data_IF_208143624878
#
_entry.id   IF_208143624878
#
_cell.length_a   1.000
_cell.length_b   1.000
_cell.length_c   1.000
_cell.angle_alpha   90.00
_cell.angle_beta   90.00
_cell.angle_gamma   90.00
#
_symmetry.space_group_name_H-M   'P 1'
#
loop_
_entity.id
_entity.type
_entity.pdbx_description
1 polymer ?
#
# COMPACT_ATOMS: atom_id res chain seq x y z
N UNK A 1 26.55 0.82 -12.61
CA UNK A 1 24.96 1.58 -12.60
C UNK A 1 24.54 0.87 -11.22
N UNK A 2 23.65 1.60 -10.07
CA UNK A 2 23.20 1.07 -8.93
C UNK A 2 21.96 0.30 -8.72
N UNK A 3 22.28 -0.76 -8.39
CA UNK A 3 21.17 -2.17 -7.88
C UNK A 3 20.55 -0.88 -6.46
N UNK A 4 19.46 -1.48 -7.10
CA UNK A 4 17.71 -0.62 -5.47
C UNK A 4 17.65 -1.62 -5.12
N UNK A 5 17.45 -2.04 -3.86
CA UNK A 5 16.89 -3.39 -3.52
C UNK A 5 15.41 -2.51 -2.61
N UNK A 6 14.69 -3.61 -2.92
CA UNK A 6 12.88 -2.94 -2.15
C UNK A 6 12.56 -3.94 -1.00
N UNK A 7 12.14 -3.68 -0.05
CA UNK A 7 11.22 -4.58 0.77
C UNK A 7 10.28 -4.09 0.82
N UNK A 8 8.99 -4.69 0.22
CA UNK A 8 7.98 -4.25 0.46
C UNK A 8 7.29 -4.87 1.37
N UNK A 9 7.25 -4.73 2.57
CA UNK A 9 6.33 -5.54 3.84
C UNK A 9 4.60 -4.96 3.54
N UNK A 10 3.82 -5.59 4.36
CA UNK A 10 2.44 -5.58 4.01
C UNK A 10 2.30 -4.07 4.95
N UNK A 11 2.70 -3.75 5.81
CA UNK A 11 2.84 -2.13 6.85
C UNK A 11 3.98 -1.36 6.45
N UNK A 12 4.88 -1.97 6.51
CA UNK A 12 5.99 -0.71 6.06
C UNK A 12 7.15 -1.64 4.97
N UNK A 13 8.07 -0.62 4.52
CA UNK A 13 8.84 -0.66 3.30
C UNK A 13 10.19 0.28 3.61
N UNK A 14 11.04 -1.09 2.91
CA UNK A 14 12.71 -0.49 3.28
C UNK A 14 13.07 -0.09 1.88
N UNK A 15 13.97 0.58 1.41
CA UNK A 15 14.77 1.00 0.22
C UNK A 15 16.51 0.56 0.84
N UNK A 16 17.00 -0.05 0.21
CA UNK A 16 19.00 -0.38 -0.16
C UNK A 16 19.24 0.28 -1.43
N UNK A 17 20.50 0.32 -1.69
CA UNK A 17 21.29 0.51 -2.25
C UNK A 17 22.90 0.18 -2.43
N UNK A 18 23.44 -0.37 -3.52
CA UNK A 18 24.37 -1.16 -3.63
C UNK A 18 25.62 0.13 -3.87
N UNK A 19 26.34 0.36 -3.18
CA UNK A 19 27.11 1.44 -3.40
C UNK A 19 28.97 1.93 -3.03
N UNK A 20 29.70 2.61 -3.03
CA UNK A 20 30.78 2.31 -2.35
C UNK A 20 31.42 1.44 -1.74
N UNK A 21 31.16 0.17 -2.19
CA UNK A 21 31.72 -0.72 -1.40
C UNK A 21 30.84 -1.39 -0.55
N UNK A 22 29.43 -0.69 -0.29
CA UNK A 22 28.67 -1.46 0.42
C UNK A 22 27.12 -1.38 0.44
N UNK A 23 26.50 -1.95 1.10
CA UNK A 23 24.68 -1.63 1.26
C UNK A 23 24.74 -0.63 2.27
N UNK A 24 23.59 0.32 1.63
CA UNK A 24 23.02 1.41 2.96
C UNK A 24 21.39 1.48 2.36
N UNK A 25 20.82 1.88 3.35
CA UNK A 25 19.57 2.05 3.09
C UNK A 25 19.52 3.60 3.29
N UNK A 26 18.36 3.93 2.27
CA UNK A 26 18.22 4.90 1.93
C UNK A 26 16.75 5.85 2.89
N UNK A 27 17.22 6.68 3.16
CA UNK A 27 16.10 7.49 3.89
C UNK A 27 14.97 8.49 3.25
N UNK A 28 13.53 8.06 3.86
CA UNK A 28 12.29 9.22 2.65
C UNK A 28 12.62 10.63 3.02
N UNK A 29 11.68 11.04 2.49
CA UNK A 29 11.38 13.13 2.67
C UNK A 29 11.76 13.18 4.17
N UNK A 30 11.30 12.67 4.76
CA UNK A 30 10.82 12.41 6.72
C UNK A 30 12.72 12.33 6.99
N UNK A 31 13.54 11.88 6.83
CA UNK A 31 14.18 11.38 7.12
C UNK A 31 14.65 9.85 7.76
N UNK A 32 13.41 9.36 7.81
CA UNK A 32 12.81 7.97 8.39
C UNK A 32 13.08 6.61 7.33
N UNK A 33 14.29 5.86 7.74
CA UNK A 33 14.66 5.18 6.76
C UNK A 33 13.16 3.73 6.49
N UNK A 34 11.93 3.79 7.29
CA UNK A 34 10.75 3.26 7.39
C UNK A 34 9.23 4.18 6.73
N UNK A 35 9.22 3.32 5.35
CA UNK A 35 8.05 4.07 4.54
C UNK A 35 7.08 3.45 4.90
N UNK A 36 5.40 3.99 5.74
CA UNK A 36 4.56 3.14 5.68
C UNK A 36 4.04 2.34 4.45
N UNK A 37 3.51 1.46 4.29
CA UNK A 37 2.81 0.55 2.83
C UNK A 37 1.74 1.36 2.62
N UNK A 38 0.98 2.57 2.31
CA UNK A 38 -0.58 3.30 2.94
C UNK A 38 -0.48 4.02 1.63
N UNK A 39 -1.36 4.16 1.01
CA UNK A 39 -1.50 4.93 0.17
C UNK A 39 -3.09 5.90 0.39
N UNK A 40 -2.89 7.42 0.38
CA UNK A 40 -4.70 7.65 0.50
C UNK A 40 -5.14 8.41 -1.10
N UNK A 41 -6.25 8.21 -1.33
CA UNK A 41 -6.40 8.61 -2.67
C UNK A 41 -6.97 10.23 -2.53
N UNK A 42 -6.81 11.51 -2.69
CA UNK A 42 -7.32 12.89 -2.61
C UNK A 42 -8.35 13.00 -4.00
N UNK A 43 -8.87 14.10 -4.22
CA UNK A 43 -9.32 14.52 -5.45
C UNK A 43 -8.71 14.96 -6.30
N UNK A 44 -7.49 15.11 -6.54
CA UNK A 44 -6.54 15.95 -7.45
C UNK A 44 -5.15 14.75 -7.20
N UNK A 45 -4.79 14.75 -6.30
CA UNK A 45 -3.31 13.47 -6.00
C UNK A 45 -3.77 12.80 -5.11
N UNK A 46 -2.47 11.46 -4.94
CA UNK A 46 -2.59 10.60 -4.21
C UNK A 46 -1.21 10.79 -2.89
N UNK A 47 -1.32 10.63 -2.02
CA UNK A 47 0.02 10.58 -0.78
C UNK A 47 -0.18 9.11 -0.76
N UNK A 48 1.10 9.00 -0.87
CA UNK A 48 1.67 7.61 -0.43
C UNK A 48 3.18 7.90 0.80
N UNK A 49 3.07 6.35 1.67
CA UNK A 49 4.05 6.76 3.04
C UNK A 49 3.22 7.23 4.08
N UNK A 50 3.86 8.08 5.03
CA UNK A 50 4.16 8.63 6.13
C UNK A 50 2.66 9.96 6.21
N UNK A 51 2.88 10.86 5.23
CA UNK A 51 1.47 11.35 4.57
C UNK A 51 0.54 10.82 4.49
N UNK A 52 0.40 9.87 3.51
CA UNK A 52 -1.07 9.26 3.50
C UNK A 52 -1.52 8.28 5.19
N UNK A 53 -0.85 7.60 5.46
CA UNK A 53 -0.89 7.43 7.20
C UNK A 53 -1.20 8.61 8.12
N UNK A 54 -1.08 9.61 8.17
CA UNK A 54 -1.66 11.08 9.10
C UNK A 54 -2.71 10.83 7.85
N UNK A 55 -3.37 10.39 7.39
CA UNK A 55 -4.38 10.49 6.53
C UNK A 55 -5.54 9.54 6.76
N UNK A 56 -5.38 8.19 7.45
CA UNK A 56 -5.44 7.36 7.88
C UNK A 56 -7.45 7.33 8.40
N UNK A 57 -7.16 8.09 9.55
CA UNK A 57 -8.43 8.49 10.36
C UNK A 57 -9.26 9.42 9.12
N UNK A 58 -9.28 10.92 9.18
CA UNK A 58 -9.98 11.35 8.17
C UNK A 58 -10.27 11.21 7.07
N UNK A 59 -9.60 10.39 6.31
CA UNK A 59 -9.66 10.03 5.09
C UNK A 59 -10.36 8.42 4.76
N UNK A 60 -10.34 8.00 5.97
CA UNK A 60 -10.36 6.50 6.31
C UNK A 60 -10.93 5.52 5.04
N UNK A 61 -11.97 6.11 4.26
CA UNK A 61 -12.71 5.32 3.12
C UNK A 61 -11.28 4.93 2.13
N UNK A 62 -10.90 6.24 1.87
CA UNK A 62 -10.21 6.63 1.02
C UNK A 62 -8.87 5.71 1.18
N UNK A 63 -8.07 5.31 1.78
CA UNK A 63 -6.85 5.49 2.51
C UNK A 63 -6.83 3.64 2.59
N UNK A 64 -5.66 2.97 1.67
CA UNK A 64 -5.69 1.66 1.38
C UNK A 64 -4.19 1.20 2.26
N UNK A 65 -4.61 0.00 3.03
CA UNK A 65 -3.22 -0.28 3.68
C UNK A 65 -3.79 -1.45 3.63
N UNK A 66 -2.40 -2.48 4.06
CA UNK A 66 -2.63 -3.71 4.28
C UNK A 66 -2.66 -4.84 3.21
N UNK A 67 -2.54 -4.01 2.29
CA UNK A 67 -3.30 -4.82 0.86
C UNK A 67 -2.44 -5.93 0.57
N UNK A 68 -1.18 -5.54 0.67
CA UNK A 68 0.22 -7.03 0.28
C UNK A 68 -0.71 -8.44 0.38
N UNK A 69 -1.21 -8.34 0.88
CA UNK A 69 -1.95 -10.02 1.99
C UNK A 69 -3.02 -10.52 0.66
N UNK A 70 -3.70 -9.23 -0.14
CA UNK A 70 -4.58 -9.90 -1.08
C UNK A 70 -3.79 -10.32 -2.62
N UNK A 71 -2.76 -10.06 -2.87
CA UNK A 71 -1.60 -10.59 -4.00
C UNK A 71 -2.28 -11.94 -4.24
N UNK A 72 -2.56 -12.05 -5.52
CA UNK A 72 -2.56 -13.31 -5.83
C UNK A 72 -4.41 -14.23 -5.44
N UNK A 73 -4.39 -13.58 -4.39
CA UNK A 73 -6.05 -14.10 -4.11
C UNK A 73 -7.49 -13.87 -4.54
N UNK A 74 -8.17 -15.00 -4.89
CA UNK A 74 -9.95 -14.72 -5.31
C UNK A 74 -10.51 -13.93 -4.29
N UNK A 75 -11.05 -13.09 -4.94
CA UNK A 75 -12.15 -12.10 -3.72
C UNK A 75 -13.19 -12.95 -3.20
N UNK A 76 -13.67 -14.20 -3.55
CA UNK A 76 -13.91 -15.40 -2.93
C UNK A 76 -13.38 -16.12 -1.52
N UNK A 77 -12.06 -16.11 -1.88
CA UNK A 77 -11.51 -16.82 -0.82
C UNK A 77 -11.46 -16.28 0.70
N UNK A 78 -12.04 -17.14 1.42
CA UNK A 78 -12.45 -17.05 3.14
C UNK A 78 -11.42 -16.07 3.56
N UNK A 79 -9.93 -16.37 3.44
CA UNK A 79 -9.32 -15.43 4.04
C UNK A 79 -9.67 -13.63 3.50
N UNK A 80 -10.01 -13.68 2.44
CA UNK A 80 -10.12 -12.43 1.93
C UNK A 80 -11.50 -11.75 2.48
N UNK A 81 -12.72 -12.68 2.73
CA UNK A 81 -13.77 -12.37 2.66
C UNK A 81 -13.99 -12.06 4.55
N UNK A 82 -12.98 -12.73 5.44
CA UNK A 82 -12.89 -12.31 7.02
C UNK A 82 -12.14 -11.07 7.38
N UNK A 83 -10.94 -10.93 6.13
CA UNK A 83 -9.71 -9.51 6.56
C UNK A 83 -11.18 -8.09 5.60
N UNK A 84 -12.11 -8.45 4.89
CA UNK A 84 -12.63 -7.25 4.20
C UNK A 84 -13.38 -6.67 5.72
N UNK A 85 -13.72 -7.43 6.48
CA UNK A 85 -14.91 -7.26 7.70
C UNK A 85 -14.03 -5.83 8.51
N UNK A 86 -12.91 -6.31 8.56
CA UNK A 86 -11.89 -5.14 9.06
C UNK A 86 -11.39 -3.79 8.55
N UNK A 87 -11.52 -3.79 6.87
CA UNK A 87 -11.02 -2.74 6.50
C UNK A 87 -11.86 -1.33 6.29
N UNK A 88 -11.18 -0.42 6.30
CA UNK A 88 -11.85 0.74 6.56
C UNK A 88 -11.79 1.26 4.84
N UNK A 89 -12.35 0.56 3.87
CA UNK A 89 -12.09 0.92 2.52
C UNK A 89 -12.34 -0.54 1.92
N UNK A 90 -13.52 -0.61 0.53
CA UNK A 90 -14.28 -1.27 0.30
C UNK A 90 -13.09 -1.90 -0.88
N UNK A 91 -13.35 -3.41 -0.69
CA UNK A 91 -12.61 -4.40 -1.83
C UNK A 91 -14.11 -4.81 -2.31
N UNK A 92 -13.88 -5.10 -3.92
CA UNK A 92 -14.64 -5.63 -5.06
C UNK A 92 -13.92 -6.60 -5.96
N UNK A 93 -14.66 -7.91 -6.10
CA UNK A 93 -14.40 -8.31 -7.59
C UNK A 93 -13.90 -8.08 -8.49
N UNK A 94 -12.66 -8.34 -9.07
CA UNK A 94 -12.44 -7.61 -10.40
C UNK A 94 -12.85 -8.79 -10.92
N UNK A 95 -13.41 -8.42 -12.69
CA UNK A 95 -13.55 -9.37 -13.82
C UNK A 95 -13.12 -10.59 -13.65
N UNK A 96 -11.32 -10.74 -13.60
CA UNK A 96 -10.97 -12.05 -13.47
C UNK A 96 -11.26 -12.66 -12.10
N UNK A 97 -12.34 -12.67 -11.45
CA UNK A 97 -12.58 -12.71 -9.50
C UNK A 97 -11.08 -12.76 -8.94
N UNK A 98 -10.41 -11.86 -9.04
CA UNK A 98 -9.66 -11.10 -8.35
C UNK A 98 -9.93 -10.14 -7.31
N UNK A 99 -9.10 -10.03 -6.48
CA UNK A 99 -9.31 -8.72 -5.55
C UNK A 99 -9.31 -7.68 -6.01
N UNK A 100 -10.15 -6.25 -6.02
CA UNK A 100 -10.00 -5.02 -6.52
C UNK A 100 -10.27 -4.07 -5.49
N UNK A 101 -9.27 -3.05 -5.50
CA UNK A 101 -10.20 -1.82 -4.42
C UNK A 101 -11.20 -0.97 -4.87
N UNK A 102 -11.96 -0.68 -4.61
CA UNK A 102 -13.09 0.83 -5.05
C UNK A 102 -12.45 1.78 -4.57
N UNK A 103 -12.37 2.69 -4.99
CA UNK A 103 -12.11 4.15 -4.88
C UNK A 103 -13.30 5.36 -5.28
N UNK A 104 -13.56 6.05 -4.65
CA UNK A 104 -14.90 7.47 -4.41
C UNK A 104 -15.07 7.90 -5.72
N UNK A 105 -14.07 7.68 -6.77
CA UNK A 105 -14.44 8.16 -8.25
C UNK A 105 -14.89 7.49 -9.05
N UNK A 106 -15.07 5.96 -8.35
CA UNK A 106 -15.51 4.64 -9.10
C UNK A 106 -14.25 4.27 -10.39
N UNK A 107 -13.37 4.66 -9.99
CA UNK A 107 -12.02 4.26 -10.33
C UNK A 107 -11.69 3.06 -9.44
N UNK A 108 -11.02 1.81 -9.86
CA UNK A 108 -10.70 0.39 -9.74
C UNK A 108 -9.33 0.63 -9.61
N UNK A 109 -8.62 0.44 -8.83
CA UNK A 109 -7.33 -0.18 -8.27
C UNK A 109 -6.85 -1.55 -8.10
#
# INVERSE_FOLDING_TARGET
MAVVGFDLGFQSCYIAVARAGGIETVANEFSDRCTPSVVSFGSKNRAIGVSAKNQQITHANNTVSNFKRFHGRAFNDPFVQKEKEKLSYDLVPMKNGGVGVKMPKGDLF
#
